data_IF_113053492919
#
_entry.id   IF_113053492919
#
_cell.length_a   1.000
_cell.length_b   1.000
_cell.length_c   1.000
_cell.angle_alpha   90.00
_cell.angle_beta   90.00
_cell.angle_gamma   90.00
#
_symmetry.space_group_name_H-M   'P 1'
#
loop_
_entity.id
_entity.type
_entity.pdbx_description
1 polymer ?
#
# COMPACT_ATOMS: atom_id res chain seq x y z
N UNK A 1 74.09 43.31 -2.57
CA UNK A 1 73.94 41.88 -3.90
C UNK A 1 72.34 42.11 -4.28
N UNK A 2 72.13 42.21 -5.01
CA UNK A 2 70.27 42.12 -5.84
C UNK A 2 69.09 42.76 -6.10
N UNK A 3 69.35 43.93 -7.07
CA UNK A 3 67.84 43.54 -7.56
C UNK A 3 67.74 42.20 -8.53
N UNK A 4 66.30 42.38 -8.86
CA UNK A 4 65.14 43.06 -9.15
C UNK A 4 64.03 42.02 -9.31
N UNK A 5 62.26 42.80 -9.27
CA UNK A 5 61.86 42.25 -10.85
C UNK A 5 60.50 43.30 -10.56
N UNK A 6 60.18 44.21 -11.50
CA UNK A 6 58.96 44.47 -11.77
C UNK A 6 58.17 43.08 -12.48
N UNK A 7 57.30 43.68 -12.37
CA UNK A 7 56.12 42.78 -12.90
C UNK A 7 54.77 43.74 -13.95
N UNK A 8 54.95 43.86 -15.43
CA UNK A 8 54.20 44.50 -16.00
C UNK A 8 52.43 44.32 -16.26
N UNK A 9 51.53 44.71 -15.37
CA UNK A 9 50.37 44.45 -15.84
C UNK A 9 49.96 45.24 -17.26
N UNK A 10 49.55 44.41 -18.35
CA UNK A 10 49.32 44.70 -19.13
C UNK A 10 47.70 44.37 -19.00
N UNK A 11 46.83 45.55 -18.47
CA UNK A 11 45.64 45.55 -18.81
C UNK A 11 44.92 44.87 -20.43
N UNK A 12 44.32 43.98 -20.63
CA UNK A 12 43.80 43.87 -21.75
C UNK A 12 42.63 44.69 -21.58
N UNK A 13 42.29 45.71 -22.73
CA UNK A 13 40.80 45.96 -22.68
C UNK A 13 39.73 45.40 -23.50
N UNK A 14 39.16 44.60 -22.91
CA UNK A 14 37.95 43.86 -23.60
C UNK A 14 37.44 44.69 -24.10
N UNK A 15 37.41 44.82 -25.76
CA UNK A 15 36.71 45.61 -26.63
C UNK A 15 35.48 44.70 -26.86
N UNK A 16 33.88 45.41 -26.26
CA UNK A 16 33.18 44.65 -26.83
C UNK A 16 33.07 44.94 -28.14
N UNK A 17 32.83 43.25 -28.69
CA UNK A 17 32.39 43.34 -29.72
C UNK A 17 31.06 43.63 -30.36
N UNK A 18 30.69 45.35 -31.08
CA UNK A 18 29.45 45.56 -31.15
C UNK A 18 28.77 44.84 -32.56
N UNK A 19 27.47 44.46 -32.12
CA UNK A 19 27.02 44.14 -33.57
C UNK A 19 27.39 44.88 -34.74
N UNK A 20 27.06 44.18 -36.27
CA UNK A 20 27.46 45.11 -37.27
C UNK A 20 26.13 45.90 -37.55
N UNK A 21 26.05 46.78 -37.46
CA UNK A 21 25.04 47.85 -38.44
C UNK A 21 23.99 46.23 -39.22
N UNK A 22 22.30 46.62 -39.00
CA UNK A 22 21.92 46.31 -40.37
C UNK A 22 21.96 46.29 -41.66
N UNK A 23 22.29 45.64 -43.00
CA UNK A 23 22.05 45.82 -44.06
C UNK A 23 20.88 45.59 -44.93
N UNK A 24 20.49 46.56 -45.48
CA UNK A 24 19.04 45.86 -46.25
C UNK A 24 19.35 44.90 -47.62
N UNK A 25 20.53 44.76 -48.01
CA UNK A 25 21.26 43.95 -48.91
C UNK A 25 21.56 42.27 -48.10
N UNK A 26 21.42 42.14 -47.43
CA UNK A 26 22.29 41.02 -46.60
C UNK A 26 20.73 40.08 -46.20
N UNK A 27 21.39 39.12 -46.20
CA UNK A 27 20.72 37.86 -46.04
C UNK A 27 21.28 37.28 -44.36
N UNK A 28 20.47 37.04 -43.06
CA UNK A 28 20.78 37.10 -42.49
C UNK A 28 20.30 35.02 -41.48
N UNK A 29 21.07 35.14 -41.14
CA UNK A 29 21.00 33.34 -40.20
C UNK A 29 20.10 33.44 -39.20
N UNK A 30 19.46 32.59 -38.62
CA UNK A 30 18.31 32.27 -37.33
C UNK A 30 20.39 32.29 -36.52
N UNK A 31 19.85 33.14 -35.30
CA UNK A 31 20.60 33.55 -34.56
C UNK A 31 21.59 34.88 -34.35
N UNK A 32 22.38 35.06 -35.95
CA UNK A 32 23.05 36.19 -35.79
C UNK A 32 22.19 37.23 -35.47
N UNK A 33 23.13 38.44 -35.50
CA UNK A 33 23.11 39.43 -34.09
C UNK A 33 23.34 40.68 -35.17
N UNK A 34 22.63 42.08 -34.90
CA UNK A 34 22.79 43.42 -36.27
C UNK A 34 22.51 44.18 -35.10
N UNK A 35 22.95 45.66 -35.25
CA UNK A 35 22.45 46.62 -34.51
C UNK A 35 21.66 47.77 -35.28
N UNK A 36 20.40 48.23 -35.25
CA UNK A 36 19.68 48.79 -35.68
C UNK A 36 18.69 50.15 -34.42
N UNK A 37 18.90 51.15 -34.85
CA UNK A 37 18.63 52.42 -34.40
C UNK A 37 19.53 52.63 -32.63
N UNK A 38 20.15 51.97 -32.49
CA UNK A 38 21.00 51.81 -31.37
C UNK A 38 20.93 50.68 -30.42
N UNK A 39 19.88 49.51 -31.07
CA UNK A 39 19.69 48.55 -29.98
C UNK A 39 20.07 47.58 -31.02
N UNK A 40 20.18 46.17 -30.14
CA UNK A 40 20.92 45.05 -30.64
C UNK A 40 19.62 44.25 -30.96
N UNK A 41 19.46 43.58 -32.39
CA UNK A 41 18.83 42.80 -32.63
C UNK A 41 19.13 41.29 -33.39
N UNK A 42 18.37 39.90 -32.83
CA UNK A 42 18.58 38.77 -33.16
C UNK A 42 17.93 38.41 -33.98
N UNK A 43 17.86 37.67 -35.56
CA UNK A 43 16.99 36.67 -36.26
C UNK A 43 16.61 35.88 -35.41
N UNK A 44 15.35 35.45 -35.63
CA UNK A 44 14.70 34.12 -34.88
C UNK A 44 14.88 33.10 -36.11
N UNK A 45 14.83 33.53 -37.51
CA UNK A 45 14.93 32.50 -38.36
C UNK A 45 15.63 33.38 -39.66
N UNK A 46 15.97 32.83 -40.90
CA UNK A 46 16.52 33.06 -42.21
C UNK A 46 15.89 34.73 -42.34
N UNK A 47 16.41 35.49 -42.15
CA UNK A 47 15.95 36.47 -43.05
C UNK A 47 16.59 37.62 -43.90
N UNK A 48 15.54 38.32 -44.86
CA UNK A 48 16.10 39.48 -45.92
C UNK A 48 15.62 40.42 -46.20
N UNK A 49 16.01 41.73 -45.81
CA UNK A 49 15.55 42.81 -46.54
C UNK A 49 14.34 43.36 -45.27
N UNK A 50 13.99 42.65 -44.46
CA UNK A 50 13.32 43.19 -43.41
C UNK A 50 14.38 44.07 -42.25
N UNK A 51 13.36 45.38 -41.73
CA UNK A 51 14.38 46.10 -40.77
C UNK A 51 13.75 45.40 -39.45
N UNK A 52 14.71 45.30 -38.75
CA UNK A 52 14.45 45.06 -37.71
C UNK A 52 13.43 46.43 -37.23
N UNK A 53 12.27 45.54 -35.71
CA UNK A 53 11.26 46.57 -35.29
C UNK A 53 9.85 47.06 -35.86
N UNK A 54 9.78 47.08 -37.45
CA UNK A 54 9.13 46.86 -38.66
C UNK A 54 7.78 45.75 -38.41
N UNK A 55 7.73 45.00 -37.47
CA UNK A 55 6.70 44.10 -37.47
C UNK A 55 7.26 43.40 -36.05
N UNK A 56 6.65 43.82 -35.22
CA UNK A 56 6.71 43.22 -33.81
C UNK A 56 6.46 41.72 -33.53
N UNK A 57 5.78 40.82 -34.55
CA UNK A 57 6.41 39.35 -35.16
C UNK A 57 6.87 39.06 -35.96
N UNK A 58 7.89 39.79 -36.72
CA UNK A 58 8.64 39.73 -37.76
C UNK A 58 9.54 38.78 -37.34
N UNK A 59 10.41 39.29 -38.40
CA UNK A 59 11.62 38.01 -38.53
C UNK A 59 12.92 38.39 -37.46
N UNK A 60 13.23 39.67 -36.65
CA UNK A 60 13.41 40.00 -35.37
C UNK A 60 13.43 40.35 -34.41
N UNK A 61 13.94 39.83 -33.04
CA UNK A 61 13.97 39.98 -31.44
C UNK A 61 14.84 40.59 -30.89
N UNK A 62 14.89 41.81 -29.99
CA UNK A 62 15.34 42.82 -28.90
C UNK A 62 16.46 41.22 -28.34
N UNK A 63 18.10 41.66 -28.56
CA UNK A 63 18.57 41.00 -27.92
C UNK A 63 18.41 40.64 -26.60
N UNK A 64 18.26 41.57 -25.81
CA UNK A 64 17.68 41.58 -24.31
C UNK A 64 16.64 41.27 -24.32
N UNK A 65 15.70 40.70 -25.39
CA UNK A 65 13.92 39.28 -25.10
C UNK A 65 14.79 38.39 -26.16
N UNK A 66 15.55 38.31 -26.24
CA UNK A 66 16.18 36.95 -26.92
C UNK A 66 17.15 36.05 -25.65
N UNK A 67 17.78 36.95 -25.11
CA UNK A 67 18.20 36.41 -23.71
C UNK A 67 17.14 36.09 -22.64
N UNK A 68 16.16 36.82 -22.70
CA UNK A 68 14.79 36.90 -21.39
C UNK A 68 14.41 35.14 -22.14
N UNK A 69 14.32 35.06 -23.63
CA UNK A 69 13.37 33.82 -24.31
C UNK A 69 14.22 33.14 -24.06
N UNK A 70 15.46 32.77 -24.10
CA UNK A 70 16.54 32.21 -23.87
C UNK A 70 16.36 31.81 -22.22
N UNK A 71 16.17 32.20 -21.36
CA UNK A 71 16.07 31.90 -20.24
C UNK A 71 14.43 31.38 -19.76
N UNK A 72 13.32 31.83 -20.60
CA UNK A 72 12.56 31.28 -20.61
C UNK A 72 11.84 30.17 -21.51
N UNK A 73 12.11 28.40 -21.46
CA UNK A 73 11.46 28.02 -21.95
C UNK A 73 9.87 27.96 -22.23
N UNK A 74 9.28 28.06 -23.47
CA UNK A 74 8.17 27.81 -22.97
C UNK A 74 7.63 26.11 -23.38
N UNK A 75 7.03 25.94 -22.17
CA UNK A 75 5.85 24.54 -22.44
C UNK A 75 6.51 23.53 -21.98
N UNK A 76 7.49 22.98 -20.96
CA UNK A 76 7.39 22.05 -20.20
C UNK A 76 6.41 22.54 -18.83
N UNK A 77 5.52 21.40 -18.75
CA UNK A 77 4.58 21.59 -17.27
C UNK A 77 5.76 21.42 -16.33
N UNK A 78 5.04 22.09 -15.14
CA UNK A 78 6.09 22.46 -14.17
C UNK A 78 5.25 21.53 -12.94
N UNK A 79 6.48 20.79 -11.88
CA UNK A 79 5.99 20.31 -11.18
C UNK A 79 5.14 20.87 -10.11
N UNK A 80 4.03 19.96 -9.62
CA UNK A 80 3.49 20.50 -8.84
C UNK A 80 3.90 21.10 -7.25
N UNK A 81 3.53 22.37 -6.84
CA UNK A 81 3.67 21.99 -5.41
C UNK A 81 3.41 20.68 -4.42
N UNK A 82 3.78 20.56 -3.44
CA UNK A 82 3.11 19.59 -2.44
C UNK A 82 1.83 20.03 -2.11
N UNK A 83 1.65 21.13 -1.75
CA UNK A 83 0.23 21.60 -1.41
C UNK A 83 -1.32 21.28 -2.30
N UNK A 84 -0.53 21.53 -3.58
CA UNK A 84 -1.28 21.40 -5.14
C UNK A 84 -1.46 19.73 -5.19
N UNK A 85 -0.87 19.06 -4.94
CA UNK A 85 -0.75 17.40 -5.16
C UNK A 85 -1.06 16.89 -4.14
N UNK A 86 -1.49 17.36 -2.48
CA UNK A 86 -1.85 16.29 -1.98
C UNK A 86 -3.65 17.13 -2.11
N UNK A 87 -3.74 18.28 -2.25
CA UNK A 87 -5.33 18.79 -2.87
C UNK A 87 -5.36 17.90 -3.74
N UNK A 88 -5.20 17.58 -4.71
CA UNK A 88 -5.56 16.40 -5.77
C UNK A 88 -5.83 15.06 -5.41
N UNK A 89 -4.86 14.82 -4.69
CA UNK A 89 -5.27 13.42 -4.09
C UNK A 89 -6.25 13.18 -2.94
N UNK A 90 -6.60 14.53 -2.20
CA UNK A 90 -7.48 14.61 -1.79
C UNK A 90 -8.96 14.58 -2.38
N UNK A 91 -9.37 15.25 -3.68
CA UNK A 91 -10.04 15.35 -4.42
C UNK A 91 -10.88 14.37 -5.10
N UNK A 92 -9.34 12.80 -5.30
CA UNK A 92 -9.17 11.42 -5.58
C UNK A 92 -10.38 10.70 -4.83
N UNK A 93 -9.95 10.94 -3.23
CA UNK A 93 -10.12 9.94 -2.13
C UNK A 93 -11.19 10.39 -1.38
N UNK A 94 -11.96 11.20 -1.71
CA UNK A 94 -13.13 12.02 -0.39
C UNK A 94 -14.16 11.54 -0.57
N UNK A 95 -13.77 9.94 -0.31
CA UNK A 95 -15.10 9.24 -0.54
C UNK A 95 -15.48 8.72 1.06
N UNK A 96 -16.84 7.87 0.83
CA UNK A 96 -17.27 6.97 1.91
C UNK A 96 -16.36 6.05 1.99
N UNK A 97 -16.19 5.37 1.30
CA UNK A 97 -15.28 4.59 0.88
C UNK A 97 -13.91 4.47 1.29
N UNK A 98 -12.94 5.57 0.91
CA UNK A 98 -11.69 5.59 1.52
C UNK A 98 -12.01 5.95 3.21
N UNK A 99 -12.74 6.65 3.54
CA UNK A 99 -12.88 7.04 4.81
C UNK A 99 -13.51 5.84 5.38
N UNK A 100 -13.83 5.35 5.56
CA UNK A 100 -14.42 4.10 5.83
C UNK A 100 -13.06 3.03 6.08
N UNK A 101 -12.10 3.07 5.05
CA UNK A 101 -11.34 1.85 4.88
C UNK A 101 -10.18 2.83 5.29
N UNK A 102 -9.47 3.98 5.61
CA UNK A 102 -8.42 4.24 6.43
C UNK A 102 -8.68 4.38 8.38
N UNK A 103 -10.25 4.41 8.25
CA UNK A 103 -10.76 4.35 9.30
C UNK A 103 -10.22 2.67 10.00
N UNK A 104 -10.67 1.61 9.21
CA UNK A 104 -10.22 0.38 9.66
C UNK A 104 -9.35 0.03 9.19
N UNK A 105 -8.09 0.20 8.94
CA UNK A 105 -6.92 -0.12 8.73
C UNK A 105 -5.97 0.66 9.50
N UNK A 106 -6.14 2.09 9.71
CA UNK A 106 -5.68 2.61 10.78
C UNK A 106 -4.56 1.77 11.51
N UNK A 107 -3.66 2.30 12.21
CA UNK A 107 -2.44 1.61 13.16
C UNK A 107 -2.04 2.21 14.56
N UNK A 108 -2.31 1.57 15.37
CA UNK A 108 -1.08 1.64 16.51
C UNK A 108 0.32 2.06 16.42
N UNK A 109 1.16 3.23 16.97
CA UNK A 109 2.59 3.12 16.82
C UNK A 109 3.12 1.78 17.25
N UNK A 110 3.85 1.77 17.18
CA UNK A 110 4.35 0.38 17.03
C UNK A 110 5.32 0.32 18.51
N UNK A 111 5.68 1.30 19.04
CA UNK A 111 6.23 1.92 20.10
C UNK A 111 5.51 1.65 21.20
N UNK A 112 4.17 1.84 20.60
CA UNK A 112 3.19 1.60 22.16
C UNK A 112 2.28 0.59 22.00
N UNK A 113 2.40 -0.70 20.87
CA UNK A 113 1.99 -1.77 20.36
C UNK A 113 3.19 -2.57 21.27
N UNK A 114 3.92 -2.02 21.95
CA UNK A 114 5.26 -3.09 22.08
C UNK A 114 5.44 -2.90 23.55
N UNK A 115 4.49 -1.81 24.63
CA UNK A 115 3.96 -2.11 25.51
C UNK A 115 2.29 -2.45 25.76
N UNK A 116 1.98 -3.06 25.19
CA UNK A 116 0.77 -4.28 25.70
C UNK A 116 1.25 -5.12 26.14
N UNK A 117 0.51 -5.56 27.47
CA UNK A 117 0.90 -6.47 28.46
C UNK A 117 -0.99 -6.80 29.11
N UNK A 118 -1.16 -8.36 29.39
CA UNK A 118 -2.34 -8.59 29.75
C UNK A 118 -2.54 -7.79 30.74
N UNK A 119 -3.87 -7.59 30.99
CA UNK A 119 -4.07 -6.78 32.44
C UNK A 119 -3.71 -5.43 32.75
N UNK A 120 -2.87 -4.76 31.72
CA UNK A 120 -2.88 -3.18 31.69
C UNK A 120 -3.62 -2.20 31.65
N UNK A 121 -3.88 -1.82 32.76
CA UNK A 121 -4.68 -0.49 32.40
C UNK A 121 -3.90 0.72 31.32
N UNK A 122 -3.20 0.71 30.87
CA UNK A 122 -3.06 1.78 29.40
C UNK A 122 -3.18 0.27 28.42
N UNK A 123 -3.94 -0.71 28.45
CA UNK A 123 -3.84 -1.21 26.81
C UNK A 123 -5.30 0.03 26.53
N UNK A 124 -5.26 -0.08 25.07
CA UNK A 124 -6.25 0.84 24.27
C UNK A 124 -7.56 0.28 24.32
N UNK A 125 -8.28 0.96 24.09
CA UNK A 125 -10.09 0.67 24.64
C UNK A 125 -10.59 -0.69 23.87
N UNK A 126 -10.26 -0.97 22.67
CA UNK A 126 -10.31 -2.64 21.72
C UNK A 126 -9.10 -3.65 22.50
N UNK A 127 -8.30 -3.33 23.06
CA UNK A 127 -7.91 -4.53 23.80
C UNK A 127 -8.45 -5.08 25.27
N UNK A 128 -8.41 -3.85 25.59
CA UNK A 128 -9.55 -3.97 27.37
C UNK A 128 -10.41 -4.86 27.08
N UNK A 129 -11.10 -4.47 26.03
CA UNK A 129 -12.78 -5.37 25.31
C UNK A 129 -12.46 -6.66 25.28
N UNK A 130 -11.28 -6.92 24.35
CA UNK A 130 -10.56 -8.42 24.17
C UNK A 130 -10.65 -9.17 25.22
N UNK A 131 -9.76 -8.55 26.19
CA UNK A 131 -9.21 -8.91 27.44
C UNK A 131 -10.23 -9.40 28.31
N UNK A 132 -11.85 -8.36 27.79
CA UNK A 132 -12.79 -8.92 29.09
C UNK A 132 -14.11 -10.14 28.39
N UNK A 133 -14.00 -10.03 26.92
CA UNK A 133 -14.55 -11.19 26.05
C UNK A 133 -13.93 -12.41 25.91
N UNK A 134 -12.04 -12.32 26.10
CA UNK A 134 -11.61 -13.40 26.13
C UNK A 134 -10.18 -13.48 26.89
N UNK A 135 -10.36 -13.54 28.53
CA UNK A 135 -9.42 -13.60 28.88
C UNK A 135 -8.29 -14.76 28.77
N UNK A 136 -7.39 -14.38 29.12
CA UNK A 136 -5.80 -15.19 29.06
C UNK A 136 -6.56 -16.92 29.50
N UNK A 137 -7.04 -16.91 30.26
CA UNK A 137 -7.36 -18.37 30.63
C UNK A 137 -8.22 -19.16 29.05
N UNK A 138 -9.12 -17.90 28.75
CA UNK A 138 -10.28 -18.81 27.72
C UNK A 138 -9.10 -19.10 26.46
N UNK A 139 -8.12 -17.74 26.36
CA UNK A 139 -6.66 -17.97 25.12
C UNK A 139 -6.51 -19.61 25.38
N UNK A 140 -5.65 -20.12 26.12
CA UNK A 140 -5.18 -20.78 26.61
C UNK A 140 -6.30 -22.43 26.47
N UNK A 141 -7.23 -22.04 27.24
CA UNK A 141 -8.41 -23.13 26.72
C UNK A 141 -8.30 -23.30 24.95
N UNK A 142 -8.68 -22.18 24.05
CA UNK A 142 -8.89 -22.49 22.95
C UNK A 142 -7.81 -22.70 22.10
N UNK A 143 -6.79 -22.97 22.87
CA UNK A 143 -5.15 -22.90 21.99
C UNK A 143 -4.31 -23.50 22.38
N UNK A 144 -4.76 -24.77 23.38
CA UNK A 144 -3.81 -25.20 24.06
C UNK A 144 -2.99 -26.24 23.64
N UNK A 145 -2.66 -26.23 22.36
CA UNK A 145 -1.97 -26.98 20.93
C UNK A 145 -1.22 -26.35 20.00
N UNK A 146 -1.04 -24.82 20.39
CA UNK A 146 -0.44 -23.77 20.04
C UNK A 146 1.06 -23.71 19.96
N UNK A 147 1.73 -23.42 19.14
CA UNK A 147 3.24 -23.16 19.43
C UNK A 147 3.11 -21.51 20.00
N UNK A 148 4.56 -21.72 21.14
CA UNK A 148 4.67 -21.28 22.40
C UNK A 148 4.61 -19.63 21.43
N UNK A 149 5.07 -19.38 20.36
CA UNK A 149 5.39 -18.12 19.76
C UNK A 149 4.16 -17.65 19.86
N UNK A 150 2.87 -18.34 19.61
CA UNK A 150 1.54 -17.26 20.04
C UNK A 150 1.06 -17.56 21.03
N UNK A 151 1.61 -16.07 21.92
CA UNK A 151 1.25 -15.82 23.04
C UNK A 151 -0.04 -15.14 23.23
N UNK A 152 -0.63 -14.86 24.25
CA UNK A 152 -1.60 -13.83 24.52
C UNK A 152 -1.48 -12.84 24.25
N UNK A 153 -0.04 -12.38 24.88
CA UNK A 153 0.34 -10.88 24.85
C UNK A 153 0.15 -10.91 23.45
N UNK A 154 0.88 -11.24 22.56
CA UNK A 154 0.98 -11.01 20.85
C UNK A 154 -0.37 -10.92 20.16
N UNK A 155 -0.93 -11.64 21.12
CA UNK A 155 -2.55 -11.56 20.20
C UNK A 155 -3.24 -10.19 20.79
N UNK A 156 -2.39 -9.70 21.67
CA UNK A 156 -3.65 -8.54 22.30
C UNK A 156 -2.64 -7.13 21.93
N UNK A 157 -1.18 -7.75 21.06
CA UNK A 157 -0.22 -6.29 20.44
C UNK A 157 -1.32 -6.90 19.18
N UNK A 158 -1.21 -7.82 18.53
CA UNK A 158 -1.63 -7.65 17.41
C UNK A 158 -3.14 -7.39 17.19
N UNK A 159 -4.08 -7.04 18.31
CA UNK A 159 -5.20 -6.55 18.43
C UNK A 159 -5.01 -4.93 18.44
N UNK A 160 -4.28 -4.93 19.85
CA UNK A 160 -3.50 -2.91 19.95
C UNK A 160 -3.07 -2.39 18.67
N UNK A 161 -2.82 -3.02 17.61
CA UNK A 161 -1.87 -2.76 16.26
C UNK A 161 -2.91 -2.47 15.22
N UNK A 162 -4.08 -2.60 15.26
CA UNK A 162 -5.49 -2.42 14.61
C UNK A 162 -6.26 -1.95 15.31
N UNK A 163 -6.56 -0.88 15.81
CA UNK A 163 -7.46 -0.08 17.03
C UNK A 163 -9.53 -0.38 16.49
N UNK A 164 -9.43 -0.31 14.96
CA UNK A 164 -10.70 -0.96 14.53
C UNK A 164 -11.53 -1.96 14.66
N UNK A 165 -10.67 -3.13 15.02
CA UNK A 165 -11.04 -4.33 15.69
C UNK A 165 -11.14 -4.41 16.66
N UNK A 166 -12.70 -5.20 17.52
CA UNK A 166 -13.07 -4.83 18.67
C UNK A 166 -13.61 -2.77 19.12
N UNK A 167 -13.34 -2.50 18.01
CA UNK A 167 -13.86 -0.68 18.02
C UNK A 167 -14.71 -0.44 19.14
N UNK A 168 -14.78 0.73 19.46
CA UNK A 168 -16.29 1.28 19.35
C UNK A 168 -17.08 2.37 18.64
N UNK A 169 -18.35 2.27 18.48
CA UNK A 169 -19.03 2.38 17.28
C UNK A 169 -19.56 3.41 17.98
N UNK A 170 -20.28 4.95 17.52
CA UNK A 170 -20.43 6.12 17.89
C UNK A 170 -22.13 6.24 16.95
N UNK A 171 -22.13 4.95 16.09
CA UNK A 171 -23.30 4.97 14.97
C UNK A 171 -24.46 4.06 15.58
N UNK A 172 -24.25 4.11 17.06
CA UNK A 172 -25.68 2.81 17.76
C UNK A 172 -25.23 1.27 17.69
N UNK A 173 -24.06 0.93 17.18
CA UNK A 173 -23.74 -0.79 16.58
C UNK A 173 -23.13 -1.09 17.99
N UNK A 174 -22.95 -2.45 18.56
CA UNK A 174 -23.02 -2.94 19.20
C UNK A 174 -21.17 -3.85 19.21
N UNK A 175 -20.57 -3.15 19.72
CA UNK A 175 -19.45 -2.91 19.70
C UNK A 175 -18.48 -4.53 20.34
N UNK A 176 -19.57 -5.21 21.69
CA UNK A 176 -19.32 -6.57 22.47
C UNK A 176 -19.98 -7.31 21.08
N UNK A 177 -20.63 -7.09 20.40
CA UNK A 177 -21.09 -8.56 19.81
C UNK A 177 -20.43 -8.48 18.56
N UNK A 178 -20.09 -7.34 17.88
CA UNK A 178 -19.35 -7.11 17.02
C UNK A 178 -17.63 -7.69 17.19
N UNK A 179 -17.31 -7.60 17.96
CA UNK A 179 -16.11 -8.20 18.54
C UNK A 179 -16.62 -9.86 18.97
N UNK A 180 -17.70 -10.04 19.45
CA UNK A 180 -17.69 -11.68 19.79
C UNK A 180 -17.46 -11.68 18.14
N UNK A 181 -18.15 -11.77 17.36
CA UNK A 181 -18.03 -11.89 15.68
C UNK A 181 -16.89 -12.20 15.08
N UNK A 182 -16.05 -11.17 15.08
CA UNK A 182 -14.73 -10.95 14.81
C UNK A 182 -14.19 -11.84 15.41
N UNK A 183 -14.06 -12.11 16.43
CA UNK A 183 -12.71 -12.92 17.20
C UNK A 183 -13.34 -14.57 16.93
N UNK A 184 -14.75 -14.95 16.85
CA UNK A 184 -14.53 -16.56 16.14
C UNK A 184 -15.09 -16.67 14.97
N UNK A 185 -15.26 -15.28 14.44
CA UNK A 185 -14.15 -15.78 12.66
C UNK A 185 -12.95 -16.40 12.69
N UNK A 186 -12.39 -14.95 13.47
CA UNK A 186 -10.77 -14.96 13.29
C UNK A 186 -10.36 -16.47 13.55
N UNK A 187 -10.68 -16.86 14.39
CA UNK A 187 -10.70 -18.31 15.39
C UNK A 187 -10.73 -19.51 14.55
N UNK A 188 -11.68 -19.31 13.94
CA UNK A 188 -12.14 -20.39 12.87
C UNK A 188 -11.39 -20.53 11.79
N UNK A 189 -10.76 -19.46 11.14
CA UNK A 189 -9.82 -19.35 10.44
C UNK A 189 -8.82 -19.73 10.95
N UNK A 190 -7.99 -19.54 11.90
CA UNK A 190 -6.67 -19.62 12.50
C UNK A 190 -6.53 -21.09 12.66
N UNK A 191 -7.48 -21.88 13.21
CA UNK A 191 -7.93 -23.14 13.19
C UNK A 191 -7.71 -23.88 11.42
N UNK A 192 -7.97 -23.38 10.56
CA UNK A 192 -8.23 -24.10 9.65
C UNK A 192 -6.48 -23.39 8.53
N UNK A 193 -6.45 -22.57 9.00
CA UNK A 193 -4.81 -22.09 8.58
C UNK A 193 -3.92 -23.01 8.99
N UNK A 194 -3.46 -22.91 10.43
CA UNK A 194 -2.60 -23.43 11.27
C UNK A 194 -3.13 -24.57 12.58
N UNK A 195 -4.08 -25.05 12.24
CA UNK A 195 -4.11 -26.11 13.11
C UNK A 195 -3.87 -27.13 12.69
N UNK A 196 -3.65 -28.32 14.04
CA UNK A 196 -2.79 -29.71 14.08
C UNK A 196 -3.60 -30.34 13.35
N UNK A 197 -4.90 -30.65 12.97
CA UNK A 197 -6.57 -31.23 12.44
C UNK A 197 -6.19 -32.79 13.01
N UNK A 198 -5.92 -33.00 13.98
CA UNK A 198 -5.89 -33.89 14.45
C UNK A 198 -7.08 -34.80 14.92
N UNK A 199 -8.08 -35.85 14.24
CA UNK A 199 -9.07 -35.93 15.05
C UNK A 199 -9.02 -37.03 15.79
N UNK A 200 -8.00 -37.81 15.85
CA UNK A 200 -7.28 -38.53 17.25
C UNK A 200 -6.86 -38.41 18.63
N UNK A 201 -6.37 -36.62 18.30
CA UNK A 201 -5.84 -36.22 19.76
C UNK A 201 -7.32 -35.70 20.59
N UNK A 202 -6.80 -35.98 22.30
CA UNK A 202 -7.68 -35.66 22.80
C UNK A 202 -8.57 -34.05 23.22
N UNK A 203 -7.77 -33.49 22.38
CA UNK A 203 -8.61 -32.10 22.36
C UNK A 203 -9.14 -32.09 20.73
N UNK A 204 -10.40 -31.39 20.68
CA UNK A 204 -11.18 -31.69 19.46
C UNK A 204 -10.07 -30.67 18.23
N UNK A 205 -10.47 -30.71 17.23
CA UNK A 205 -10.13 -30.35 16.57
C UNK A 205 -10.25 -28.24 16.46
N UNK A 206 -11.52 -28.00 16.41
CA UNK A 206 -11.60 -26.51 16.87
C UNK A 206 -10.77 -25.77 17.63
N UNK A 207 -9.89 -26.63 18.77
CA UNK A 207 -9.10 -26.13 19.72
C UNK A 207 -7.36 -26.39 19.69
N UNK A 208 -6.91 -27.16 18.14
CA UNK A 208 -6.02 -27.24 17.69
C UNK A 208 -4.88 -26.24 16.90
N UNK A 209 -6.05 -24.83 16.90
CA UNK A 209 -5.66 -23.76 15.92
C UNK A 209 -4.46 -23.34 16.94
N UNK A 210 -3.07 -22.75 15.47
CA UNK A 210 -2.31 -22.05 15.79
C UNK A 210 -1.17 -22.60 16.13
N UNK A 211 -0.97 -23.86 15.79
CA UNK A 211 -0.02 -25.32 15.78
C UNK A 211 1.18 -25.24 14.86
N UNK A 212 0.65 -24.53 13.79
CA UNK A 212 2.09 -24.43 12.56
C UNK A 212 1.94 -22.59 12.53
N UNK A 213 3.18 -22.68 13.18
CA UNK A 213 4.29 -21.28 12.98
C UNK A 213 4.69 -20.63 11.39
N UNK A 214 4.93 -21.99 10.63
CA UNK A 214 5.82 -22.29 9.09
C UNK A 214 4.61 -22.96 8.55
N UNK A 215 4.52 -22.44 7.23
CA UNK A 215 4.20 -23.37 6.35
C UNK A 215 5.02 -24.62 6.70
N UNK A 216 4.52 -26.20 6.61
CA UNK A 216 4.63 -27.29 6.94
C UNK A 216 5.86 -28.15 5.83
N UNK A 217 7.05 -27.97 6.09
CA UNK A 217 7.87 -28.29 5.33
C UNK A 217 8.78 -27.69 5.04
N UNK A 218 8.23 -25.81 5.24
CA UNK A 218 9.43 -25.54 4.98
C UNK A 218 10.17 -24.39 5.81
N UNK A 219 11.55 -24.38 5.30
CA UNK A 219 12.63 -23.43 6.20
C UNK A 219 13.26 -22.40 5.05
N UNK A 220 14.24 -21.97 5.73
CA UNK A 220 14.86 -20.43 5.10
C UNK A 220 16.06 -21.28 4.17
N UNK A 221 16.31 -22.66 4.20
CA UNK A 221 17.70 -23.00 3.43
C UNK A 221 17.32 -24.41 2.87
N UNK A 222 16.36 -24.71 3.42
CA UNK A 222 15.84 -26.34 2.31
C UNK A 222 16.02 -25.67 0.96
N UNK A 223 15.35 -27.18 0.35
CA UNK A 223 15.81 -26.75 -1.34
C UNK A 223 14.15 -26.45 -1.63
N UNK A 224 13.33 -26.50 -0.83
CA UNK A 224 12.01 -25.89 -1.41
C UNK A 224 11.31 -24.45 -0.86
N UNK A 225 9.75 -24.24 -1.08
CA UNK A 225 9.20 -23.64 -0.64
C UNK A 225 9.77 -22.12 -0.76
N UNK A 226 10.15 -21.99 -2.00
CA UNK A 226 10.79 -20.61 -2.46
C UNK A 226 9.81 -19.25 -1.86
N UNK A 227 8.32 -19.30 -2.91
CA UNK A 227 8.15 -18.48 -2.57
C UNK A 227 8.08 -16.80 -2.93
N UNK A 228 9.23 -16.89 -4.19
CA UNK A 228 9.90 -16.37 -4.79
C UNK A 228 10.43 -16.09 -6.03
N UNK A 229 9.60 -16.82 -6.94
CA UNK A 229 9.67 -16.77 -8.13
C UNK A 229 9.46 -15.51 -8.61
N UNK A 230 8.97 -14.19 -8.45
CA UNK A 230 8.74 -13.09 -8.83
C UNK A 230 9.69 -12.15 -8.52
N UNK A 231 10.24 -12.57 -7.58
CA UNK A 231 11.77 -11.74 -7.71
C UNK A 231 12.90 -12.02 -8.75
N UNK A 232 12.51 -12.67 -9.77
CA UNK A 232 13.13 -13.06 -10.70
C UNK A 232 12.51 -11.70 -12.01
N UNK A 233 11.67 -11.52 -11.53
CA UNK A 233 10.55 -10.03 -13.35
C UNK A 233 11.31 -8.87 -12.27
N UNK A 234 12.27 -8.17 -13.55
CA UNK A 234 12.39 -7.20 -12.78
C UNK A 234 11.37 -5.95 -12.76
N UNK A 235 10.41 -6.03 -13.08
CA UNK A 235 9.16 -4.96 -13.32
C UNK A 235 8.68 -5.37 -11.78
N UNK A 236 8.75 -6.95 -11.40
CA UNK A 236 7.86 -7.09 -10.31
C UNK A 236 8.74 -7.03 -8.94
N UNK A 237 9.59 -7.20 -8.96
CA UNK A 237 10.52 -6.93 -8.02
C UNK A 237 11.17 -5.32 -7.87
N UNK A 238 10.66 -4.40 -8.98
CA UNK A 238 10.85 -3.15 -8.36
C UNK A 238 10.14 -2.49 -7.88
N UNK A 239 8.81 -3.34 -8.21
CA UNK A 239 7.32 -2.88 -6.94
C UNK A 239 8.06 -3.56 -5.42
N UNK A 240 8.78 -4.74 -5.37
CA UNK A 240 7.93 -5.46 -4.12
C UNK A 240 9.54 -6.46 -4.05
N UNK A 241 10.41 -5.46 -3.78
CA UNK A 241 11.93 -5.71 -4.11
C UNK A 241 12.06 -6.56 -2.95
N UNK A 242 12.49 -8.28 -3.39
CA UNK A 242 12.90 -8.93 -3.00
C UNK A 242 14.58 -8.40 -1.83
N UNK A 243 14.41 -9.36 -0.65
CA UNK A 243 15.87 -9.03 -0.07
C UNK A 243 16.43 -10.80 -0.16
N UNK A 244 17.78 -9.94 -0.14
CA UNK A 244 18.99 -11.43 -0.46
C UNK A 244 19.61 -11.75 0.57
N UNK A 245 20.23 -13.39 1.00
CA UNK A 245 20.54 -13.70 1.68
C UNK A 245 22.11 -13.48 1.50
N UNK A 246 23.05 -14.12 2.20
CA UNK A 246 24.60 -13.48 2.07
C UNK A 246 25.45 -14.54 0.32
N UNK A 247 24.84 -15.06 0.31
CA UNK A 247 25.09 -16.29 -0.39
C UNK A 247 24.37 -15.80 -2.24
N UNK A 248 23.55 -14.35 -2.43
CA UNK A 248 22.83 -13.91 -3.06
C UNK A 248 21.65 -14.35 -3.35
N UNK A 249 21.22 -15.46 -3.04
CA UNK A 249 19.76 -16.35 -3.15
C UNK A 249 18.84 -15.19 -2.82
N UNK A 250 17.69 -15.57 -3.40
CA UNK A 250 16.27 -14.91 -2.37
C UNK A 250 16.16 -15.18 -1.40
N UNK A 251 15.36 -14.13 -0.50
CA UNK A 251 14.80 -14.99 0.89
C UNK A 251 13.84 -15.30 0.61
N UNK A 252 13.48 -16.40 1.30
CA UNK A 252 12.07 -16.60 0.90
C UNK A 252 10.61 -16.79 1.48
N UNK A 253 9.79 -16.51 1.05
CA UNK A 253 8.75 -16.34 1.05
C UNK A 253 7.75 -16.99 1.33
N UNK A 254 7.73 -18.24 1.94
CA UNK A 254 6.47 -19.22 2.22
C UNK A 254 5.77 -18.91 3.62
N UNK A 255 4.78 -19.74 4.05
CA UNK A 255 3.92 -19.40 4.70
C UNK A 255 4.21 -18.85 6.32
N UNK A 256 3.88 -18.18 6.41
CA UNK A 256 4.12 -17.59 7.99
C UNK A 256 3.29 -16.75 8.90
N UNK A 257 3.16 -17.48 10.32
CA UNK A 257 2.08 -16.39 11.04
C UNK A 257 0.73 -17.11 11.00
N UNK A 258 -0.26 -16.73 11.81
CA UNK A 258 -1.83 -17.39 12.05
C UNK A 258 -2.51 -17.38 10.40
N UNK A 259 -2.21 -16.42 9.54
CA UNK A 259 -2.58 -16.14 8.49
C UNK A 259 -1.77 -17.32 7.11
N UNK A 260 -0.86 -18.08 7.36
CA UNK A 260 0.25 -18.08 6.60
C UNK A 260 0.45 -17.43 5.37
N UNK A 261 0.95 -15.83 5.96
CA UNK A 261 1.47 -14.83 4.85
C UNK A 261 2.36 -15.61 3.65
N UNK A 262 1.96 -15.64 2.70
CA UNK A 262 3.00 -16.03 1.68
C UNK A 262 3.20 -14.85 0.10
N UNK A 263 4.19 -15.02 -0.30
CA UNK A 263 5.10 -14.59 -1.60
C UNK A 263 5.37 -13.06 -1.11
N UNK A 264 6.25 -12.81 -1.50
CA UNK A 264 6.92 -11.08 -1.35
C UNK A 264 5.86 -10.06 -1.75
N UNK A 265 4.83 -10.45 -2.88
CA UNK A 265 3.80 -8.99 -2.72
C UNK A 265 2.52 -9.05 -1.37
N UNK A 266 2.79 -10.06 -0.85
CA UNK A 266 1.73 -9.74 0.83
C UNK A 266 2.50 -9.02 1.40
N UNK A 267 3.89 -9.77 1.46
CA UNK A 267 4.86 -9.53 2.75
C UNK A 267 5.52 -7.80 2.82
N UNK A 268 5.31 -7.18 1.27
CA UNK A 268 5.62 -5.77 1.18
C UNK A 268 3.95 -4.86 1.77
N UNK A 269 2.97 -5.25 1.37
CA UNK A 269 2.33 -4.65 1.78
C UNK A 269 1.59 -4.39 3.14
N UNK A 270 2.18 -5.43 3.47
CA UNK A 270 2.59 -6.18 5.34
C UNK A 270 3.28 -5.40 5.65
N UNK A 271 4.61 -4.97 5.32
CA UNK A 271 5.67 -3.94 5.92
C UNK A 271 4.83 -2.76 5.72
N UNK A 272 4.08 -2.28 4.70
CA UNK A 272 3.96 -1.14 4.76
C UNK A 272 3.06 -0.45 5.96
N UNK A 273 2.25 -1.10 6.12
CA UNK A 273 1.20 -0.91 7.31
C UNK A 273 1.91 -1.39 8.80
N UNK A 274 2.92 -2.09 8.80
CA UNK A 274 3.98 -2.45 10.05
C UNK A 274 4.93 -1.39 10.34
N UNK A 275 5.27 -1.13 9.50
CA UNK A 275 6.67 0.32 9.21
C UNK A 275 6.19 1.50 8.71
N UNK A 276 5.12 2.05 9.43
CA UNK A 276 4.77 3.86 8.73
C UNK A 276 4.96 3.79 7.23
N UNK A 277 5.04 2.78 6.44
CA UNK A 277 5.08 2.72 4.64
C UNK A 277 6.24 2.69 4.04
N UNK A 278 7.29 1.56 4.90
CA UNK A 278 8.54 1.35 4.84
C UNK A 278 7.65 -0.34 3.94
N UNK A 279 8.28 -0.56 3.29
CA UNK A 279 7.76 -2.32 2.43
C UNK A 279 8.87 -3.07 2.69
N UNK A 280 9.93 -2.44 2.72
CA UNK A 280 11.56 -3.17 2.79
C UNK A 280 11.71 -4.08 3.96
N UNK A 281 11.37 -3.70 4.91
CA UNK A 281 11.57 -4.45 6.69
C UNK A 281 11.23 -5.86 6.71
N UNK A 282 10.08 -5.85 6.02
CA UNK A 282 9.61 -7.92 6.41
C UNK A 282 10.36 -8.01 4.72
N UNK A 283 10.33 -7.71 3.67
CA UNK A 283 11.18 -8.34 2.80
C UNK A 283 12.47 -8.72 2.57
N UNK A 284 13.03 -8.05 3.53
CA UNK A 284 14.59 -7.80 3.79
C UNK A 284 14.84 -9.40 5.30
N UNK A 285 13.79 -9.49 5.82
CA UNK A 285 13.63 -10.01 7.18
C UNK A 285 12.37 -10.93 7.33
N UNK A 286 11.95 -12.01 6.78
CA UNK A 286 10.89 -12.31 6.40
C UNK A 286 10.75 -12.92 7.60
N UNK A 287 11.97 -13.19 8.41
CA UNK A 287 11.22 -14.55 9.64
C UNK A 287 10.77 -13.58 10.51
N UNK A 288 10.38 -12.68 10.29
CA UNK A 288 10.49 -11.74 11.63
C UNK A 288 8.59 -11.56 12.04
N UNK A 289 8.17 -12.18 10.48
CA UNK A 289 6.74 -12.57 10.60
C UNK A 289 6.22 -13.68 11.40
N UNK A 290 7.29 -14.39 11.67
CA UNK A 290 7.41 -16.17 12.94
C UNK A 290 7.71 -15.66 14.07
N UNK A 291 8.80 -14.82 14.57
CA UNK A 291 9.62 -15.10 15.21
C UNK A 291 9.05 -13.78 16.51
N UNK A 292 8.29 -12.75 15.68
CA UNK A 292 7.34 -11.39 16.81
C UNK A 292 6.06 -11.33 16.86
N UNK A 293 5.21 -10.47 16.88
CA UNK A 293 4.07 -10.26 17.59
C UNK A 293 3.27 -10.46 16.01
N UNK A 294 4.11 -10.24 15.06
CA UNK A 294 3.47 -9.74 13.53
C UNK A 294 3.29 -11.61 13.41
N UNK A 295 3.41 -12.37 14.06
CA UNK A 295 2.65 -13.73 13.23
C UNK A 295 1.32 -13.75 14.12
N UNK A 296 0.59 -13.00 14.70
CA UNK A 296 -0.57 -12.80 14.76
C UNK A 296 -1.49 -11.60 14.15
N UNK A 297 -0.05 -10.65 13.80
CA UNK A 297 -0.94 -9.43 12.95
C UNK A 297 -0.94 -9.85 11.39
N UNK A 298 -0.25 -10.44 11.10
CA UNK A 298 -0.73 -11.33 9.66
C UNK A 298 -2.12 -11.45 9.68
N UNK A 299 -2.48 -11.79 10.45
CA UNK A 299 -3.78 -12.56 10.32
C UNK A 299 -4.71 -11.33 10.32
N UNK A 300 -4.34 -10.20 11.40
CA UNK A 300 -5.29 -9.19 11.68
C UNK A 300 -5.37 -7.84 10.79
N UNK A 301 -4.19 -7.73 10.44
CA UNK A 301 -4.26 -7.11 8.71
C UNK A 301 -4.90 -7.43 7.77
N UNK A 302 -4.72 -9.28 7.44
CA UNK A 302 -5.83 -9.82 6.04
C UNK A 302 -7.39 -9.57 6.47
N UNK A 303 -7.40 -9.55 7.82
CA UNK A 303 -8.98 -9.02 8.21
C UNK A 303 -9.43 -7.51 8.02
N UNK A 304 -8.59 -6.70 8.49
CA UNK A 304 -8.99 -5.15 7.99
C UNK A 304 -8.67 -5.09 6.80
N UNK A 305 -7.93 -5.24 5.93
CA UNK A 305 -7.23 -4.71 4.90
C UNK A 305 -7.94 -5.30 3.47
N UNK A 306 -8.67 -4.58 2.59
CA UNK A 306 -9.51 -4.87 1.48
C UNK A 306 -8.44 -5.55 0.65
N UNK A 307 -8.77 -6.34 -0.25
CA UNK A 307 -7.87 -6.80 -1.50
C UNK A 307 -9.23 -6.81 -2.78
N UNK A 308 -9.58 -5.40 -3.22
CA UNK A 308 -10.65 -5.80 -4.62
C UNK A 308 -10.14 -6.62 -5.43
N UNK A 309 -11.37 -7.16 -5.82
CA UNK A 309 -13.00 -7.31 -5.78
C UNK A 309 -13.20 -7.42 -4.35
N UNK A 310 -12.43 -8.44 -3.43
CA UNK A 310 -12.77 -8.68 -2.19
C UNK A 310 -13.19 -7.80 -1.07
N UNK A 311 -13.99 -7.28 -0.38
CA UNK A 311 -14.06 -6.30 0.95
C UNK A 311 -13.19 -6.87 1.82
N UNK A 312 -13.05 -6.24 2.99
CA UNK A 312 -12.18 -6.71 4.32
C UNK A 312 -13.27 -7.39 4.87
N UNK A 313 -12.88 -8.19 5.27
CA UNK A 313 -13.38 -8.96 6.90
C UNK A 313 -13.96 -8.15 7.52
N UNK A 314 -13.10 -7.54 7.76
CA UNK A 314 -14.25 -6.73 9.04
C UNK A 314 -15.13 -5.87 8.66
N UNK A 315 -15.08 -5.59 7.63
CA UNK A 315 -16.39 -4.68 6.85
C UNK A 315 -17.69 -5.32 6.34
N UNK A 316 -17.13 -6.88 6.59
CA UNK A 316 -18.58 -7.61 5.73
C UNK A 316 -19.23 -8.09 7.30
N UNK A 317 -18.38 -8.23 8.68
CA UNK A 317 -19.30 -8.49 9.52
C UNK A 317 -19.50 -7.80 10.44
N UNK A 318 -19.10 -6.35 10.31
CA UNK A 318 -19.40 -4.77 10.65
C UNK A 318 -20.63 -4.35 10.27
N UNK A 319 -20.61 -4.56 9.24
CA UNK A 319 -22.05 -3.84 8.13
C UNK A 319 -21.75 -3.20 7.02
N UNK A 320 -20.41 -2.82 7.15
CA UNK A 320 -20.07 -1.30 6.39
C UNK A 320 -20.00 -1.64 4.92
N UNK A 321 -19.77 -2.85 4.91
CA UNK A 321 -19.95 -2.87 3.48
C UNK A 321 -20.68 -3.71 3.18
N UNK A 322 -21.95 -2.57 2.20
CA UNK A 322 -23.18 -2.88 1.23
C UNK A 322 -23.00 -3.35 -0.15
N UNK A 323 -23.39 -5.12 0.29
CA UNK A 323 -23.64 -5.91 -0.82
C UNK A 323 -24.24 -5.13 -2.17
N UNK A 324 -23.62 -5.31 -3.23
CA UNK A 324 -25.12 -4.97 -4.54
C UNK A 324 -25.10 -5.87 -4.91
N UNK A 325 -26.19 -5.56 -5.97
CA UNK A 325 -27.27 -6.65 -7.06
C UNK A 325 -26.25 -8.13 -7.07
N UNK A 326 -24.73 -7.73 -8.04
CA UNK A 326 -24.36 -8.41 -8.55
C UNK A 326 -23.63 -9.13 -7.02
N UNK A 327 -23.49 -8.97 -5.97
CA UNK A 327 -22.18 -9.42 -4.68
C UNK A 327 -23.78 -10.37 -4.16
N UNK A 328 -24.71 -10.26 -3.96
CA UNK A 328 -25.79 -11.11 -3.67
C UNK A 328 -26.71 -12.25 -4.75
N UNK A 329 -26.29 -11.55 -5.60
CA UNK A 329 -26.52 -12.72 -7.34
C UNK A 329 -25.13 -13.97 -7.19
N UNK A 330 -24.12 -13.62 -6.80
CA UNK A 330 -23.01 -14.24 -6.46
C UNK A 330 -23.02 -15.28 -4.74
N UNK A 331 -23.86 -14.87 -3.97
CA UNK A 331 -24.58 -15.53 -2.87
C UNK A 331 -23.54 -14.73 -1.43
N UNK A 332 -22.72 -13.85 -1.59
CA UNK A 332 -22.37 -12.80 -1.16
C UNK A 332 -22.78 -12.10 -0.21
N UNK A 333 -22.75 -12.02 1.38
CA UNK A 333 -23.07 -11.07 2.32
C UNK A 333 -22.45 -11.11 3.36
N UNK A 334 -23.60 -10.24 4.46
CA UNK A 334 -22.66 -9.74 5.55
C UNK A 334 -22.80 -11.41 6.66
N UNK A 335 -22.66 -12.08 6.15
CA UNK A 335 -21.83 -13.38 6.79
C UNK A 335 -20.70 -13.99 6.64
N UNK A 336 -20.57 -15.33 7.93
CA UNK A 336 -19.22 -16.43 7.84
C UNK A 336 -18.92 -16.37 6.77
N UNK A 337 -19.73 -17.20 5.31
CA UNK A 337 -19.69 -17.46 4.50
C UNK A 337 -18.98 -17.07 3.80
N UNK A 338 -19.12 -15.46 3.66
CA UNK A 338 -18.22 -14.47 2.64
C UNK A 338 -16.73 -14.22 3.05
N UNK A 339 -16.74 -14.73 4.27
CA UNK A 339 -15.44 -14.55 4.85
C UNK A 339 -14.72 -15.71 4.78
N UNK A 340 -15.03 -16.85 4.06
CA UNK A 340 -14.39 -18.20 4.08
C UNK A 340 -13.81 -17.81 2.22
N UNK A 341 -14.65 -16.95 1.27
CA UNK A 341 -14.42 -16.88 0.40
C UNK A 341 -13.66 -15.64 0.22
N UNK A 342 -13.48 -14.73 1.51
CA UNK A 342 -11.98 -14.08 0.84
C UNK A 342 -10.85 -14.68 1.08
N UNK A 343 -11.09 -15.40 2.26
CA UNK A 343 -9.71 -15.77 2.53
C UNK A 343 -8.99 -16.70 1.71
N UNK A 344 -9.43 -17.98 0.99
CA UNK A 344 -9.47 -18.98 -0.03
C UNK A 344 -10.55 -19.20 -1.18
N UNK A 345 -10.10 -19.94 -1.98
CA UNK A 345 -10.87 -20.22 -3.29
C UNK A 345 -11.19 -21.33 -3.03
N UNK A 346 -12.12 -21.21 -1.69
CA UNK A 346 -12.95 -23.05 -0.99
C UNK A 346 -13.91 -23.03 -1.83
N UNK A 347 -14.86 -22.03 -2.51
CA UNK A 347 -16.31 -21.73 -2.32
C UNK A 347 -15.97 -22.04 -3.84
N UNK A 348 -18.01 -22.21 -3.96
CA UNK A 348 -18.71 -21.99 -5.64
C UNK A 348 -18.44 -23.41 -6.33
N UNK A 349 -18.03 -24.91 -5.62
CA UNK A 349 -17.86 -25.98 -6.42
C UNK A 349 -19.35 -26.57 -6.22
N UNK A 350 -20.35 -26.19 -5.82
CA UNK A 350 -21.63 -26.95 -5.49
C UNK A 350 -21.68 -27.64 -4.36
N UNK A 351 -20.76 -28.18 -4.03
CA UNK A 351 -20.52 -28.89 -2.66
C UNK A 351 -19.58 -28.13 -1.94
N UNK A 352 -19.56 -28.32 -0.15
CA UNK A 352 -19.01 -27.92 0.49
C UNK A 352 -17.62 -28.38 0.69
N UNK A 353 -16.74 -27.50 0.13
CA UNK A 353 -15.28 -28.69 0.39
C UNK A 353 -14.60 -29.06 1.96
N UNK A 354 -13.88 -30.31 2.44
CA UNK A 354 -13.68 -30.22 3.61
C UNK A 354 -12.88 -29.03 4.14
N UNK A 355 -11.87 -28.32 3.64
CA UNK A 355 -11.68 -26.59 4.40
C UNK A 355 -12.42 -26.06 4.87
N UNK A 356 -13.22 -25.70 4.15
CA UNK A 356 -15.28 -24.49 4.43
C UNK A 356 -15.84 -25.43 5.74
N UNK A 357 -15.70 -26.77 4.96
CA UNK A 357 -16.66 -27.32 6.34
C UNK A 357 -16.02 -26.93 7.81
N UNK A 358 -14.79 -27.54 7.67
CA UNK A 358 -13.73 -27.41 8.94
C UNK A 358 -14.04 -26.13 9.80
N UNK A 359 -13.86 -24.87 9.04
CA UNK A 359 -14.24 -23.61 9.38
C UNK A 359 -15.45 -23.47 9.38
N UNK A 360 -16.79 -23.88 9.39
CA UNK A 360 -17.84 -23.67 9.57
C UNK A 360 -18.21 -24.60 10.87
N UNK A 361 -17.62 -25.54 11.10
CA UNK A 361 -17.52 -26.71 12.66
C UNK A 361 -16.84 -25.69 13.76
N UNK A 362 -15.86 -25.08 13.46
CA UNK A 362 -14.76 -24.19 14.33
C UNK A 362 -15.47 -23.00 14.77
N UNK A 363 -15.96 -22.72 14.02
CA UNK A 363 -16.88 -21.04 13.67
C UNK A 363 -18.17 -21.08 15.03
N UNK A 364 -18.85 -22.49 14.70
CA UNK A 364 -20.21 -22.65 15.75
C UNK A 364 -19.79 -22.95 16.93
N UNK A 365 -18.27 -23.21 17.35
CA UNK A 365 -18.14 -23.70 18.49
C UNK A 365 -17.36 -22.16 19.38
N UNK A 366 -16.82 -21.49 18.59
CA UNK A 366 -16.15 -20.32 19.28
C UNK A 366 -17.16 -18.88 18.96
N UNK A 367 -18.48 -18.98 18.11
CA UNK A 367 -19.03 -18.49 18.36
C UNK A 367 -20.12 -18.38 19.66
N UNK A 368 -20.38 -19.57 19.92
CA UNK A 368 -21.18 -20.58 21.02
C UNK A 368 -20.93 -20.20 22.01
N UNK A 369 -19.40 -20.23 22.33
CA UNK A 369 -18.82 -20.25 23.69
C UNK A 369 -18.11 -18.63 23.70
N UNK A 370 -18.10 -17.59 23.11
CA UNK A 370 -17.57 -16.59 22.94
C UNK A 370 -19.28 -15.72 22.84
N UNK A 371 -20.68 -16.21 22.77
CA UNK A 371 -22.17 -15.47 22.77
C UNK A 371 -22.40 -15.04 21.99
N UNK A 372 -21.84 -15.43 20.78
CA UNK A 372 -22.91 -14.59 18.99
C UNK A 372 -23.76 -15.26 19.10
N UNK A 373 -24.47 -15.07 17.76
CA UNK A 373 -25.54 -15.70 17.48
C UNK A 373 -25.53 -15.86 16.45
N UNK A 374 -25.04 -16.72 15.56
CA UNK A 374 -24.91 -17.03 14.01
C UNK A 374 -26.22 -17.87 13.38
N UNK A 375 -27.39 -17.90 14.12
CA UNK A 375 -28.45 -18.53 13.70
C UNK A 375 -29.08 -17.71 12.57
N UNK A 376 -29.10 -16.57 12.10
CA UNK A 376 -29.59 -16.47 10.90
C UNK A 376 -28.40 -15.72 9.88
N UNK A 377 -27.11 -16.26 10.11
CA UNK A 377 -26.48 -16.29 9.27
C UNK A 377 -26.11 -17.56 7.82
N UNK A 378 -25.79 -17.57 7.22
CA UNK A 378 -25.43 -18.16 6.04
C UNK A 378 -23.75 -19.00 6.11
N UNK A 379 -24.01 -20.08 6.71
CA UNK A 379 -22.55 -20.49 7.09
C UNK A 379 -21.78 -21.24 5.63
N UNK A 380 -22.83 -21.74 5.16
CA UNK A 380 -22.33 -22.30 3.69
C UNK A 380 -21.82 -21.85 2.55
N UNK A 381 -20.71 -21.88 1.95
CA UNK A 381 -19.87 -21.44 0.67
C UNK A 381 -19.99 -22.22 -0.22
N UNK A 382 -20.82 -23.16 -0.42
CA UNK A 382 -20.78 -24.43 -1.60
C UNK A 382 -21.24 -23.78 -2.78
N UNK A 383 -22.33 -23.03 -3.00
CA UNK A 383 -22.52 -22.04 -4.30
C UNK A 383 -22.29 -20.54 -4.53
N UNK A 384 -21.40 -20.02 -3.81
CA UNK A 384 -21.04 -19.05 -3.46
C UNK A 384 -19.91 -18.58 -4.72
N UNK A 385 -20.00 -17.50 -5.84
CA UNK A 385 -19.30 -17.01 -6.94
C UNK A 385 -17.96 -16.58 -6.38
N UNK A 386 -17.49 -16.49 -7.46
CA UNK A 386 -15.74 -15.74 -6.95
C UNK A 386 -16.44 -13.95 -6.94
N UNK A 387 -16.05 -13.41 -6.15
CA UNK A 387 -16.12 -11.92 -6.60
C UNK A 387 -15.71 -11.18 -7.80
N UNK A 388 -16.21 -10.71 -8.57
CA UNK A 388 -15.68 -9.59 -9.80
C UNK A 388 -15.24 -8.52 -10.15
N UNK A 389 -15.28 -7.63 -10.68
CA UNK A 389 -15.10 -6.72 -11.27
C UNK A 389 -16.70 -5.63 -10.79
N UNK A 390 -18.04 -6.42 -11.10
CA UNK A 390 -18.66 -6.18 -10.52
C UNK A 390 -18.92 -6.31 -8.79
N UNK A 391 -18.74 -6.38 -8.04
CA UNK A 391 -18.65 -6.65 -6.62
C UNK A 391 -18.71 -4.94 -6.26
N UNK A 392 -19.30 -4.80 -5.36
CA UNK A 392 -19.20 -3.53 -4.41
C UNK A 392 -17.94 -2.80 -3.96
N UNK A 393 -16.99 -3.99 -4.07
CA UNK A 393 -16.35 -4.23 -3.45
C UNK A 393 -14.91 -3.83 -4.11
N UNK A 394 -15.30 -3.78 -5.69
CA UNK A 394 -14.22 -3.65 -6.69
C UNK A 394 -13.41 -2.28 -6.83
N UNK A 395 -12.92 -1.69 -5.76
CA UNK A 395 -12.55 -0.19 -5.61
C UNK A 395 -11.19 -0.19 -6.53
N UNK A 396 -10.78 1.15 -6.72
CA UNK A 396 -9.07 1.55 -7.63
C UNK A 396 -8.47 2.00 -5.88
N UNK A 397 -7.46 1.21 -5.57
CA UNK A 397 -6.93 1.34 -3.78
C UNK A 397 -5.69 1.98 -4.39
N UNK A 398 -4.77 1.98 -5.93
CA UNK A 398 -3.70 1.99 -6.18
C UNK A 398 -3.56 2.99 -6.54
N UNK A 399 -2.15 4.05 -6.72
CA UNK A 399 -1.55 5.16 -7.46
C UNK A 399 -1.30 4.28 -8.64
N UNK A 400 -1.02 5.04 -9.61
CA UNK A 400 -0.12 4.90 -10.75
C UNK A 400 -0.05 6.19 -11.48
N UNK A 401 1.15 6.40 -12.46
CA UNK A 401 1.37 7.42 -13.72
C UNK A 401 0.00 7.66 -14.28
N UNK A 402 -0.99 8.53 -14.64
CA UNK A 402 -1.62 9.06 -15.69
C UNK A 402 -0.98 9.47 -16.82
N UNK A 403 -0.79 8.43 -17.69
CA UNK A 403 -0.45 8.35 -19.37
C UNK A 403 -0.77 9.13 -20.51
N UNK A 404 -1.90 9.61 -20.08
CA UNK A 404 -2.75 10.53 -20.78
C UNK A 404 -2.22 12.37 -21.14
N UNK A 405 -1.99 12.31 -22.33
CA UNK A 405 -1.59 13.69 -22.67
C UNK A 405 -2.03 15.02 -21.97
N UNK A 406 -1.19 15.71 -21.29
CA UNK A 406 -1.29 16.75 -20.61
C UNK A 406 -1.69 16.21 -19.10
N UNK A 407 -1.73 15.21 -18.65
CA UNK A 407 -1.32 15.18 -17.20
C UNK A 407 -0.43 14.48 -16.79
N UNK A 408 0.86 15.45 -16.96
CA UNK A 408 2.19 15.42 -16.46
C UNK A 408 1.91 16.01 -14.90
N UNK A 409 3.10 15.00 -14.30
CA UNK A 409 2.84 15.20 -12.56
C UNK A 409 1.66 14.58 -11.81
N UNK A 410 0.66 13.67 -12.30
CA UNK A 410 -0.69 13.27 -11.89
C UNK A 410 -0.73 11.98 -11.41
N UNK A 411 -0.99 11.10 -10.94
CA UNK A 411 -1.16 9.96 -10.50
C UNK A 411 -2.61 10.25 -10.39
N UNK A 412 -2.91 8.33 -11.35
CA UNK A 412 -4.71 7.99 -10.99
C UNK A 412 -4.75 6.69 -10.02
N UNK A 413 -6.28 6.45 -9.90
CA UNK A 413 -6.47 5.10 -9.43
C UNK A 413 -6.45 3.64 -10.33
N UNK A 414 -5.92 2.51 -10.02
CA UNK A 414 -5.95 1.54 -10.16
C UNK A 414 -6.38 0.52 -9.68
N UNK A 415 -6.89 -0.58 -10.17
CA UNK A 415 -7.31 -1.55 -9.62
C UNK A 415 -5.99 -3.04 -9.54
N UNK A 416 -5.31 -2.91 -9.82
CA UNK A 416 -3.96 -3.68 -9.78
C UNK A 416 -2.66 -2.88 -9.03
N UNK A 417 -2.12 -4.05 -8.21
CA UNK A 417 -1.69 -3.83 -7.00
C UNK A 417 -0.18 -2.77 -7.22
N UNK A 418 0.17 -1.74 -6.95
CA UNK A 418 1.45 -0.94 -7.30
C UNK A 418 2.34 -0.73 -5.75
N UNK A 419 3.05 -0.13 -5.63
CA UNK A 419 4.16 0.21 -4.37
C UNK A 419 3.23 1.45 -3.56
N UNK A 420 2.15 1.75 -4.64
CA UNK A 420 1.58 3.30 -3.82
C UNK A 420 0.25 3.29 -3.66
N UNK A 421 0.03 2.55 -2.30
CA UNK A 421 -1.64 2.09 -1.55
C UNK A 421 -2.46 3.60 -1.71
N UNK A 422 -3.66 3.93 -1.84
CA UNK A 422 -3.78 5.26 -1.62
C UNK A 422 -5.02 5.53 -0.51
N UNK A 423 -4.63 4.18 0.21
CA UNK A 423 -5.13 3.96 1.65
C UNK A 423 -3.57 4.74 2.43
N UNK A 424 -2.92 4.89 1.77
CA UNK A 424 -1.62 5.65 2.50
C UNK A 424 -1.22 6.74 2.13
N UNK A 425 -1.23 7.97 3.43
CA UNK A 425 -0.68 8.88 3.46
C UNK A 425 0.68 8.91 2.68
N UNK A 426 0.62 10.46 1.43
CA UNK A 426 2.44 9.87 1.40
C UNK A 426 2.49 9.42 0.07
N UNK A 427 1.91 8.40 -0.21
CA UNK A 427 1.91 7.20 -1.22
C UNK A 427 1.75 8.02 -2.78
N UNK A 428 0.72 9.14 -2.75
CA UNK A 428 0.79 9.96 -3.94
C UNK A 428 1.79 10.37 -4.54
N UNK A 429 2.03 11.02 -3.32
CA UNK A 429 3.37 12.03 -3.45
C UNK A 429 4.59 11.32 -4.24
N UNK A 430 4.82 10.10 -3.44
CA UNK A 430 5.98 9.08 -3.66
C UNK A 430 5.47 8.63 -5.16
N UNK A 431 4.77 8.50 -5.64
CA UNK A 431 4.02 7.99 -7.03
C UNK A 431 4.78 9.21 -8.09
N UNK A 432 3.82 10.51 -8.14
CA UNK A 432 3.92 11.46 -8.49
C UNK A 432 6.22 11.80 -8.77
N UNK A 433 6.61 11.90 -7.42
CA UNK A 433 8.06 12.10 -7.40
C UNK A 433 9.44 11.00 -7.93
N UNK A 434 8.88 9.79 -7.57
CA UNK A 434 8.88 8.89 -8.86
C UNK A 434 9.41 8.20 -10.28
N UNK A 435 7.92 8.35 -10.45
CA UNK A 435 7.65 8.57 -12.32
C UNK A 435 8.09 9.75 -12.77
N UNK A 436 8.52 10.83 -12.01
CA UNK A 436 9.17 12.16 -13.05
C UNK A 436 10.12 12.23 -12.68
N UNK A 437 11.17 11.77 -11.20
CA UNK A 437 12.15 12.30 -10.55
C UNK A 437 12.34 13.64 -10.12
N UNK A 438 11.25 14.21 -9.62
CA UNK A 438 11.18 15.26 -8.81
C UNK A 438 10.78 15.37 -7.48
N UNK A 439 11.13 16.41 -6.79
CA UNK A 439 11.06 16.72 -5.31
C UNK A 439 9.55 17.74 -5.25
N UNK A 440 8.47 17.63 -5.11
CA UNK A 440 7.49 18.37 -4.52
C UNK A 440 7.56 18.71 -3.07
N UNK A 441 7.75 20.32 -3.14
CA UNK A 441 7.84 21.14 -2.17
C UNK A 441 6.87 21.83 -1.45
#
# INVERSE_FOLDING_TARGET
MRKPFSALLLGLACQAVFAAPWNAGAAYQAGQQVQWQGQDWQAKWRTRAETPAANPRGSWTPVAAAKAAAQAEPGQPQPPTLQQALQYEAALTDTAFFRNVKASIRTLPNAQVEQVAPGSAANPLNVRRVERLLPAAKWEYYFSRRDASYSYQRFLQAIAKFPAICDDYSDGRDGDAICRHSLATMFAHFAQETGDHNRSDTVPEWRQGLKYLREMGCDETGPGCGYNTECADPVFNKVWTCGKNADGSWKKYFGRGAKQLSYNYNYGPFSQAMYNGDQSVLLKNPDLVASTWLNLTSATFFFVFPQPPKPSMLHVLDGTWVPNAADKAAGAGNNFATTIQIINAECGGGTERQAAQNRIDYYRQFAKDLGWDYGNEQLSCANMQRFSAASSAAYNIYWEKDWKWGNDYKCQLVNYQTPYSALQAGNYQRCVEDNWNVKLK
#
